data_IF_511580033686
#
_entry.id   IF_511580033686
#
_cell.length_a   1.000
_cell.length_b   1.000
_cell.length_c   1.000
_cell.angle_alpha   90.00
_cell.angle_beta   90.00
_cell.angle_gamma   90.00
#
_symmetry.space_group_name_H-M   'P 1'
#
loop_
_entity.id
_entity.type
_entity.pdbx_description
1 polymer ?
#
# COMPACT_ATOMS: atom_id res chain seq x y z
N UNK A 1 -5.56 -17.20 -9.23
CA UNK A 1 -4.49 -16.59 -8.68
C UNK A 1 -5.29 -14.80 -8.42
N UNK A 2 -4.52 -13.99 -9.26
CA UNK A 2 -4.32 -12.42 -9.12
C UNK A 2 -5.61 -12.34 -8.08
N UNK A 3 -7.03 -12.92 -8.99
CA UNK A 3 -8.09 -12.58 -8.27
C UNK A 3 -8.56 -12.82 -7.24
N UNK A 4 -8.37 -13.91 -6.74
CA UNK A 4 -8.14 -14.57 -4.95
C UNK A 4 -7.38 -13.48 -4.42
N UNK A 5 -6.04 -13.58 -4.78
CA UNK A 5 -5.10 -12.15 -3.56
C UNK A 5 -5.68 -10.93 -3.74
N UNK A 6 -6.27 -10.53 -4.81
CA UNK A 6 -7.54 -9.15 -4.24
C UNK A 6 -8.09 -9.49 -3.82
N UNK A 7 -9.22 -10.53 -3.63
CA UNK A 7 -10.01 -10.71 -3.21
C UNK A 7 -9.82 -11.13 -1.40
N UNK A 8 -8.86 -11.84 -1.26
CA UNK A 8 -8.38 -12.01 0.23
C UNK A 8 -7.94 -10.78 0.64
N UNK A 9 -6.81 -9.92 -0.10
CA UNK A 9 -6.38 -8.55 0.41
C UNK A 9 -7.44 -7.51 0.91
N UNK A 10 -8.76 -7.48 -0.31
CA UNK A 10 -9.69 -7.04 -0.07
C UNK A 10 -10.44 -6.62 1.63
N UNK A 11 -10.97 -8.46 1.84
CA UNK A 11 -11.17 -8.67 2.98
C UNK A 11 -10.32 -8.65 3.82
N UNK A 12 -9.56 -8.23 4.02
CA UNK A 12 -7.88 -7.97 4.84
C UNK A 12 -8.19 -6.58 5.14
N UNK A 13 -8.57 -5.68 4.30
CA UNK A 13 -8.66 -4.21 3.97
C UNK A 13 -10.20 -3.80 5.33
N UNK A 14 -10.87 -4.75 4.36
CA UNK A 14 -12.64 -4.62 5.15
C UNK A 14 -12.24 -4.55 6.94
N UNK A 15 -11.95 -6.08 6.84
CA UNK A 15 -11.85 -6.57 8.23
C UNK A 15 -11.09 -5.39 9.43
N UNK A 16 -9.95 -5.41 8.40
CA UNK A 16 -9.02 -4.24 9.37
C UNK A 16 -10.09 -2.85 9.56
N UNK A 17 -10.71 -2.09 8.54
CA UNK A 17 -11.26 -0.88 8.73
C UNK A 17 -12.68 -1.17 9.48
N UNK A 18 -13.21 -2.23 9.58
CA UNK A 18 -14.29 -2.86 10.63
C UNK A 18 -14.18 -3.11 12.19
N UNK A 19 -12.42 -3.62 11.93
CA UNK A 19 -11.79 -3.64 13.42
C UNK A 19 -11.98 -1.87 13.91
N UNK A 20 -11.00 -1.45 13.15
CA UNK A 20 -11.16 0.24 13.90
C UNK A 20 -12.27 1.20 14.09
N UNK A 21 -13.28 0.45 13.72
CA UNK A 21 -14.68 1.03 13.52
C UNK A 21 -15.12 0.49 14.30
N UNK A 22 -14.86 -0.43 15.33
CA UNK A 22 -15.80 -1.28 16.50
C UNK A 22 -15.04 -1.07 17.68
N UNK A 23 -15.53 -0.01 18.10
CA UNK A 23 -15.26 0.75 19.28
C UNK A 23 -16.42 -0.39 20.67
N UNK A 24 -15.58 -0.98 21.12
CA UNK A 24 -16.26 -1.41 22.07
C UNK A 24 -17.63 -0.53 22.85
N UNK A 25 -17.64 0.45 23.26
CA UNK A 25 -18.35 1.67 23.99
C UNK A 25 -19.39 2.07 23.27
N UNK A 26 -19.81 1.93 21.54
CA UNK A 26 -20.43 2.82 20.65
C UNK A 26 -21.39 1.39 20.19
N UNK A 27 -22.15 0.49 20.46
CA UNK A 27 -23.25 -0.09 20.44
C UNK A 27 -24.23 0.37 19.02
N UNK A 28 -23.98 1.81 18.83
CA UNK A 28 -25.20 2.81 17.87
C UNK A 28 -24.68 2.38 16.38
N UNK A 29 -23.40 2.34 16.21
CA UNK A 29 -22.34 2.30 15.12
C UNK A 29 -22.53 1.07 14.29
N UNK A 30 -22.82 -0.14 15.33
CA UNK A 30 -22.99 -1.42 14.69
C UNK A 30 -23.58 -2.17 13.69
N UNK A 31 -24.84 -0.94 13.12
CA UNK A 31 -25.88 -1.80 12.45
C UNK A 31 -25.19 -1.40 11.07
N UNK A 32 -24.86 -0.35 10.25
CA UNK A 32 -24.62 -0.03 9.56
C UNK A 32 -22.79 -0.73 9.49
N UNK A 33 -22.12 -1.20 9.96
CA UNK A 33 -20.89 -1.75 10.08
C UNK A 33 -21.33 -3.01 9.67
N UNK A 34 -22.25 -4.05 10.45
CA UNK A 34 -22.84 -5.30 10.10
C UNK A 34 -23.52 -5.37 8.49
N UNK A 35 -24.17 -4.37 8.04
CA UNK A 35 -24.59 -4.24 7.12
C UNK A 35 -23.10 -4.06 5.56
N UNK A 36 -22.72 -3.82 6.33
CA UNK A 36 -21.35 -3.08 4.85
C UNK A 36 -20.56 -4.58 4.90
N UNK A 37 -20.43 -5.33 6.06
CA UNK A 37 -19.73 -6.37 6.48
C UNK A 37 -20.19 -7.89 6.05
N UNK A 38 -21.80 -7.84 5.43
CA UNK A 38 -22.69 -8.91 5.10
C UNK A 38 -22.66 -8.36 3.34
N UNK A 39 -22.87 -7.85 3.12
CA UNK A 39 -22.95 -6.70 1.29
C UNK A 39 -21.35 -7.51 1.15
N UNK A 40 -20.49 -6.85 1.12
CA UNK A 40 -19.35 -6.35 1.00
C UNK A 40 -18.39 -7.79 1.55
N UNK A 41 -18.68 -8.14 2.50
CA UNK A 41 -17.39 -9.24 3.22
C UNK A 41 -18.71 -10.82 2.45
N UNK A 42 -19.72 -11.05 2.19
CA UNK A 42 -19.96 -12.00 1.56
C UNK A 42 -19.72 -11.88 0.26
N UNK A 43 -19.93 -10.86 -0.59
CA UNK A 43 -19.80 -10.83 -1.83
C UNK A 43 -17.70 -10.91 -1.93
N UNK A 44 -17.18 -10.60 -1.57
CA UNK A 44 -15.97 -11.01 -1.66
C UNK A 44 -15.54 -11.96 -1.17
N UNK A 45 -16.30 -12.96 -0.02
CA UNK A 45 -16.00 -14.50 0.34
C UNK A 45 -16.47 -14.99 -1.40
N UNK A 46 -17.50 -15.04 -1.64
CA UNK A 46 -17.97 -15.76 -2.56
C UNK A 46 -17.05 -15.49 -4.13
N UNK A 47 -16.61 -14.56 -4.04
CA UNK A 47 -15.44 -13.96 -5.04
C UNK A 47 -14.26 -14.94 -5.15
N UNK A 48 -13.72 -15.21 -3.70
CA UNK A 48 -12.38 -15.62 -3.01
C UNK A 48 -12.65 -17.16 -3.56
N UNK A 49 -14.08 -17.94 -3.07
CA UNK A 49 -14.07 -19.27 -2.86
C UNK A 49 -14.58 -19.52 -4.64
N UNK A 50 -15.13 -18.40 -5.78
CA UNK A 50 -15.04 -18.93 -7.00
C UNK A 50 -13.53 -18.92 -7.50
N UNK A 51 -12.69 -18.15 -7.22
CA UNK A 51 -11.25 -18.25 -7.52
C UNK A 51 -10.64 -18.75 -7.56
N UNK A 52 -10.57 -19.72 -6.04
CA UNK A 52 -10.53 -21.19 -5.57
C UNK A 52 -10.12 -22.32 -6.08
N UNK A 53 -11.60 -22.48 -7.39
CA UNK A 53 -12.41 -23.60 -8.03
C UNK A 53 -11.42 -23.60 -9.41
N UNK A 54 -11.02 -22.51 -9.55
CA UNK A 54 -10.06 -22.65 -10.87
C UNK A 54 -11.21 -22.21 -12.05
N UNK A 55 -10.98 -21.07 -12.15
CA UNK A 55 -12.62 -20.56 -13.35
C UNK A 55 -12.48 -21.16 -14.31
N UNK A 56 -13.81 -21.33 -15.19
CA UNK A 56 -14.26 -21.66 -16.41
C UNK A 56 -15.33 -20.31 -16.76
N UNK A 57 -15.41 -20.23 -17.75
CA UNK A 57 -16.10 -18.55 -17.63
C UNK A 57 -17.75 -18.98 -17.48
N UNK A 58 -18.95 -20.13 -17.15
CA UNK A 58 -19.53 -20.04 -17.04
C UNK A 58 -19.83 -19.85 -15.50
N UNK A 59 -19.00 -19.77 -14.92
CA UNK A 59 -19.16 -19.65 -13.19
C UNK A 59 -19.16 -18.35 -12.58
N UNK A 60 -18.80 -17.40 -13.37
CA UNK A 60 -18.63 -15.93 -13.25
C UNK A 60 -19.82 -15.43 -13.30
N UNK A 61 -20.67 -15.93 -14.29
CA UNK A 61 -22.64 -15.89 -14.19
C UNK A 61 -23.56 -16.31 -12.41
N UNK A 62 -22.49 -17.77 -12.32
CA UNK A 62 -23.07 -18.47 -11.10
C UNK A 62 -22.31 -17.18 -9.95
N UNK A 63 -21.71 -16.52 -10.04
CA UNK A 63 -20.71 -15.75 -8.82
C UNK A 63 -21.45 -14.87 -8.79
N UNK A 64 -22.20 -14.09 -10.24
CA UNK A 64 -22.97 -12.84 -9.53
C UNK A 64 -24.36 -13.32 -9.29
N UNK A 65 -24.92 -13.73 -10.14
CA UNK A 65 -26.15 -14.48 -9.69
C UNK A 65 -25.95 -14.76 -8.18
N UNK A 66 -24.96 -15.41 -7.63
CA UNK A 66 -24.87 -15.84 -5.94
C UNK A 66 -24.99 -14.30 -5.20
N UNK A 67 -24.40 -13.96 -6.09
CA UNK A 67 -24.23 -11.90 -5.03
C UNK A 67 -25.30 -11.34 -5.05
N UNK A 68 -25.37 -11.42 -6.20
CA UNK A 68 -27.07 -10.77 -5.90
C UNK A 68 -27.79 -11.25 -5.41
N UNK A 69 -28.41 -12.83 -5.36
CA UNK A 69 -29.25 -13.83 -4.18
C UNK A 69 -28.99 -13.47 -3.29
N UNK A 70 -27.59 -13.35 -2.49
CA UNK A 70 -27.45 -13.24 -1.34
C UNK A 70 -27.55 -11.58 -0.67
N UNK A 71 -27.07 -10.57 -1.52
CA UNK A 71 -27.67 -9.26 -1.33
C UNK A 71 -29.43 -9.47 -1.15
N UNK A 72 -30.09 -9.66 -2.06
CA UNK A 72 -31.37 -9.96 -2.05
C UNK A 72 -32.19 -10.82 -0.81
N UNK A 73 -31.72 -11.55 -0.08
CA UNK A 73 -32.01 -12.59 0.74
C UNK A 73 -31.20 -11.74 2.33
N UNK A 74 -30.12 -11.28 2.18
CA UNK A 74 -30.03 -9.96 3.54
C UNK A 74 -30.64 -8.70 3.35
N UNK A 75 -30.81 -8.36 2.20
CA UNK A 75 -31.79 -7.30 2.52
C UNK A 75 -33.21 -7.29 3.01
N UNK A 76 -33.95 -8.41 2.58
CA UNK A 76 -35.29 -9.38 3.64
C UNK A 76 -35.28 -9.65 4.92
N UNK A 77 -33.69 -10.34 5.50
CA UNK A 77 -33.37 -10.68 6.55
C UNK A 77 -33.11 -9.64 7.19
N UNK A 78 -32.46 -8.56 6.84
CA UNK A 78 -31.44 -7.86 8.02
C UNK A 78 -31.91 -7.37 9.14
N UNK A 79 -33.14 -7.00 9.01
CA UNK A 79 -33.71 -6.74 10.52
C UNK A 79 -33.82 -7.82 11.74
N UNK A 80 -34.29 -8.94 10.91
CA UNK A 80 -34.41 -10.06 11.94
C UNK A 80 -32.63 -9.97 12.37
N UNK A 81 -31.28 -10.35 11.53
CA UNK A 81 -30.62 -10.59 11.85
C UNK A 81 -29.91 -9.43 12.61
N UNK A 82 -29.91 -8.25 12.90
CA UNK A 82 -30.27 -7.31 13.67
C UNK A 82 -30.65 -7.46 15.30
N UNK A 83 -31.78 -8.03 14.92
CA UNK A 83 -32.21 -8.44 16.51
C UNK A 83 -31.49 -9.57 17.17
N UNK A 84 -31.44 -10.56 16.32
CA UNK A 84 -30.69 -11.49 16.97
C UNK A 84 -29.29 -11.75 16.79
N UNK A 85 -28.67 -10.65 16.48
CA UNK A 85 -27.00 -10.74 16.59
C UNK A 85 -26.72 -10.15 17.77
N UNK A 86 -24.77 -10.90 18.80
CA UNK A 86 -24.38 -10.22 19.63
C UNK A 86 -23.55 -9.76 19.35
N UNK A 87 -23.27 -8.56 19.70
CA UNK A 87 -22.40 -7.68 18.96
C UNK A 87 -21.25 -7.84 19.79
N UNK A 88 -21.11 -8.26 20.36
CA UNK A 88 -19.43 -9.38 21.04
C UNK A 88 -19.19 -9.95 20.52
N UNK A 89 -19.62 -10.97 20.00
CA UNK A 89 -19.61 -12.08 19.07
C UNK A 89 -18.78 -11.53 17.77
N UNK A 90 -20.28 -10.58 17.05
CA UNK A 90 -19.66 -10.07 16.13
C UNK A 90 -18.35 -9.79 15.83
N UNK A 91 -17.92 -8.82 16.87
CA UNK A 91 -16.67 -7.77 17.08
C UNK A 91 -15.28 -9.02 16.95
N UNK A 92 -16.06 -10.12 17.74
CA UNK A 92 -14.71 -10.91 17.97
C UNK A 92 -14.40 -11.65 16.83
N UNK A 93 -15.62 -12.18 15.73
CA UNK A 93 -15.65 -12.89 14.72
C UNK A 93 -15.09 -11.94 13.69
N UNK A 94 -15.06 -10.76 13.48
CA UNK A 94 -14.57 -9.79 12.34
C UNK A 94 -13.20 -10.10 13.03
N UNK A 95 -12.37 -9.83 14.29
CA UNK A 95 -11.09 -9.79 14.57
C UNK A 95 -10.76 -10.91 14.67
N UNK A 96 -10.84 -12.27 14.57
CA UNK A 96 -10.56 -13.83 14.41
C UNK A 96 -10.45 -13.74 13.25
N UNK A 97 -11.39 -13.15 11.91
CA UNK A 97 -11.32 -13.51 10.60
C UNK A 97 -10.55 -13.09 9.72
N UNK A 98 -9.76 -11.54 10.51
CA UNK A 98 -8.62 -10.09 10.45
C UNK A 98 -7.29 -11.34 10.45
N UNK A 99 -7.84 -11.66 11.99
CA UNK A 99 -6.17 -12.22 12.24
C UNK A 99 -5.68 -13.70 11.70
N UNK A 100 -6.88 -14.63 11.14
CA UNK A 100 -6.64 -15.61 9.79
C UNK A 100 -5.94 -15.11 8.70
N UNK A 101 -7.06 -14.16 8.36
CA UNK A 101 -6.04 -13.58 7.03
C UNK A 101 -4.53 -12.66 7.23
N UNK A 102 -4.56 -12.09 8.01
CA UNK A 102 -2.98 -11.93 8.93
C UNK A 102 -2.33 -12.47 8.65
N UNK A 103 -2.56 -13.89 9.20
CA UNK A 103 -1.70 -15.09 9.08
C UNK A 103 -0.92 -15.62 7.68
N UNK A 104 -2.39 -15.86 6.94
CA UNK A 104 -2.70 -16.00 5.48
C UNK A 104 -1.31 -15.29 5.04
N UNK A 105 -1.84 -13.93 5.03
CA UNK A 105 -0.30 -13.01 4.09
C UNK A 105 1.26 -13.14 4.83
N UNK A 106 0.78 -13.20 6.12
CA UNK A 106 2.36 -13.37 6.64
C UNK A 106 3.23 -14.60 6.75
N UNK A 107 1.94 -15.79 6.25
CA UNK A 107 2.83 -17.53 5.61
C UNK A 107 3.09 -16.96 3.84
N UNK A 108 2.76 -16.04 3.50
CA UNK A 108 2.74 -15.94 2.03
C UNK A 108 4.49 -15.50 2.09
N UNK A 109 4.43 -14.09 3.19
CA UNK A 109 5.88 -13.44 3.01
C UNK A 109 6.85 -14.49 3.39
N UNK A 110 6.48 -14.98 4.64
CA UNK A 110 7.86 -16.00 5.18
C UNK A 110 8.01 -16.98 4.28
N UNK A 111 6.73 -17.59 3.48
CA UNK A 111 7.63 -18.05 2.23
C UNK A 111 8.60 -18.07 1.17
N UNK A 112 8.10 -16.61 0.97
CA UNK A 112 8.87 -15.62 -0.20
C UNK A 112 10.12 -15.67 0.20
N UNK A 113 10.44 -15.19 1.56
CA UNK A 113 11.52 -14.89 2.40
C UNK A 113 12.07 -16.17 2.75
N UNK A 114 11.77 -17.40 2.83
CA UNK A 114 12.67 -18.60 2.89
C UNK A 114 13.14 -18.93 1.71
N UNK A 115 12.10 -18.62 0.55
CA UNK A 115 12.26 -19.26 -0.92
C UNK A 115 13.45 -18.16 -1.09
N UNK A 116 14.31 -17.28 -0.99
CA UNK A 116 15.39 -16.64 -1.08
C UNK A 116 16.56 -16.78 -0.22
N UNK A 117 16.33 -17.68 0.54
CA UNK A 117 18.23 -17.90 1.11
C UNK A 117 18.73 -19.13 0.83
N UNK A 118 19.64 -18.60 0.27
CA UNK A 118 20.70 -19.87 -0.16
C UNK A 118 20.45 -21.20 0.17
N UNK A 119 20.07 -22.14 -0.90
CA UNK A 119 19.88 -23.64 -0.38
C UNK A 119 20.85 -24.23 0.52
N UNK A 120 21.80 -23.79 0.55
CA UNK A 120 23.72 -24.30 1.42
C UNK A 120 22.63 -23.59 3.12
N UNK A 121 22.70 -22.38 2.77
CA UNK A 121 22.50 -21.70 4.45
C UNK A 121 20.97 -22.49 5.20
N UNK A 122 20.14 -22.45 4.49
CA UNK A 122 18.70 -23.79 4.63
C UNK A 122 19.26 -24.99 4.97
N UNK A 123 20.20 -25.55 4.71
CA UNK A 123 20.75 -27.04 4.75
C UNK A 123 21.51 -26.90 5.80
N UNK A 124 22.49 -26.25 6.35
CA UNK A 124 23.12 -25.92 7.42
C UNK A 124 22.27 -25.38 8.17
N UNK A 125 20.77 -24.41 8.74
CA UNK A 125 20.08 -24.14 8.97
C UNK A 125 19.11 -25.39 9.94
N UNK A 126 18.82 -26.32 8.75
CA UNK A 126 18.19 -27.35 8.76
C UNK A 126 18.63 -29.37 9.02
N UNK A 127 19.95 -28.74 9.53
CA UNK A 127 20.64 -29.96 9.79
C UNK A 127 19.87 -31.14 10.78
N UNK A 128 18.75 -30.55 11.22
CA UNK A 128 17.70 -31.80 11.71
C UNK A 128 16.81 -32.10 10.95
N UNK A 129 16.73 -33.90 11.19
CA UNK A 129 16.14 -34.38 9.91
C UNK A 129 14.43 -34.03 10.17
N UNK A 130 13.81 -33.77 11.22
CA UNK A 130 12.53 -33.87 11.46
C UNK A 130 11.76 -32.52 11.04
N UNK A 131 10.85 -33.09 10.14
CA UNK A 131 9.64 -32.46 9.96
C UNK A 131 9.08 -31.43 10.66
N UNK A 132 9.56 -31.74 12.09
CA UNK A 132 9.28 -30.75 13.28
C UNK A 132 10.37 -29.17 13.47
N UNK A 133 11.56 -29.68 13.28
CA UNK A 133 12.21 -28.63 13.07
C UNK A 133 11.90 -27.90 11.71
N UNK A 134 11.96 -28.13 11.00
CA UNK A 134 11.36 -27.54 9.89
C UNK A 134 10.16 -26.67 9.92
N UNK A 135 8.75 -27.24 10.02
CA UNK A 135 7.89 -26.24 10.87
C UNK A 135 8.06 -25.39 11.71
N UNK A 136 9.28 -26.02 12.84
CA UNK A 136 9.18 -24.48 13.40
C UNK A 136 10.48 -23.39 13.03
N UNK A 137 11.23 -24.14 12.30
CA UNK A 137 12.10 -22.69 11.72
C UNK A 137 11.33 -21.73 10.77
N UNK A 138 10.09 -22.35 10.32
CA UNK A 138 9.43 -21.91 9.08
C UNK A 138 8.13 -20.73 9.93
N UNK A 139 7.59 -21.68 10.69
CA UNK A 139 6.70 -21.05 11.55
C UNK A 139 7.15 -20.00 12.75
N UNK A 140 8.10 -20.50 13.19
CA UNK A 140 8.37 -19.25 14.57
C UNK A 140 9.84 -18.57 14.28
N UNK A 141 11.02 -19.18 13.56
CA UNK A 141 12.17 -18.54 13.17
C UNK A 141 12.08 -17.19 12.46
N UNK A 142 11.82 -17.97 11.53
CA UNK A 142 11.49 -16.60 9.89
C UNK A 142 10.65 -15.26 10.40
N UNK A 143 9.71 -15.82 11.15
CA UNK A 143 8.97 -14.01 11.60
C UNK A 143 9.76 -13.11 12.27
N UNK A 144 10.58 -14.01 13.31
CA UNK A 144 11.65 -13.63 14.28
C UNK A 144 12.68 -12.87 13.65
N UNK A 145 13.13 -13.83 12.81
CA UNK A 145 14.29 -13.32 11.21
C UNK A 145 13.86 -11.62 10.48
N UNK A 146 12.67 -12.04 9.83
CA UNK A 146 11.97 -11.11 9.27
C UNK A 146 11.89 -9.71 10.03
N UNK A 147 11.65 -9.58 11.32
CA UNK A 147 11.64 -8.96 12.29
C UNK A 147 12.34 -8.21 12.47
N UNK A 148 13.77 -9.21 13.29
CA UNK A 148 15.55 -8.47 13.71
C UNK A 148 15.56 -7.90 12.28
N UNK A 149 15.72 -8.23 10.94
CA UNK A 149 16.29 -8.12 9.61
C UNK A 149 15.61 -6.44 9.33
N UNK A 150 14.58 -6.51 9.66
CA UNK A 150 13.60 -5.08 9.64
C UNK A 150 14.09 -3.85 10.47
N UNK A 151 14.45 -4.13 11.96
CA UNK A 151 14.99 -3.78 12.76
C UNK A 151 16.58 -3.26 12.83
N UNK A 152 17.42 -4.39 11.69
CA UNK A 152 18.72 -4.21 11.23
C UNK A 152 18.72 -3.06 10.20
N UNK A 153 17.33 -2.88 9.53
CA UNK A 153 17.78 -2.09 7.97
C UNK A 153 18.04 -0.56 8.33
N UNK A 154 17.95 -0.24 9.52
CA UNK A 154 18.63 1.68 9.42
C UNK A 154 20.24 1.52 9.88
N UNK A 155 20.56 0.29 10.13
CA UNK A 155 22.04 -0.18 9.88
C UNK A 155 22.94 -0.53 9.51
N UNK A 156 22.31 -0.57 8.29
CA UNK A 156 22.65 -1.26 6.82
C UNK A 156 23.19 -2.52 6.58
N UNK A 157 23.03 -3.47 7.94
CA UNK A 157 22.86 -4.54 7.89
C UNK A 157 22.04 -5.64 7.33
N UNK A 158 21.70 -6.16 6.24
CA UNK A 158 20.99 -7.41 5.96
C UNK A 158 21.65 -8.33 5.95
N UNK A 159 20.52 -9.50 6.47
CA UNK A 159 21.36 -11.04 6.17
C UNK A 159 20.53 -11.45 5.19
N UNK A 160 19.51 -10.99 4.45
CA UNK A 160 19.05 -11.59 2.93
C UNK A 160 19.04 -10.08 2.34
N UNK A 161 19.85 -9.69 1.32
CA UNK A 161 19.86 -8.65 0.73
C UNK A 161 19.41 -8.32 -0.63
N UNK A 162 18.83 -9.65 -1.09
CA UNK A 162 17.57 -10.45 -2.14
C UNK A 162 16.43 -9.80 -1.65
N UNK A 163 16.03 -10.19 -0.68
CA UNK A 163 14.75 -9.93 -0.61
C UNK A 163 14.43 -8.39 0.01
N UNK A 164 15.26 -7.65 0.21
CA UNK A 164 15.14 -6.38 0.59
C UNK A 164 15.61 -5.38 -0.60
N UNK A 165 15.48 -6.04 -1.52
CA UNK A 165 15.90 -4.62 -2.97
C UNK A 165 14.46 -4.54 -3.36
N UNK A 166 13.34 -5.35 -2.97
CA UNK A 166 12.36 -5.08 -3.07
C UNK A 166 11.44 -4.09 -1.86
N UNK A 167 11.01 -2.87 -2.32
CA UNK A 167 10.78 -2.02 -0.93
C UNK A 167 9.50 -2.32 -0.45
N UNK A 168 8.51 -2.84 -1.41
CA UNK A 168 7.20 -2.91 -0.87
C UNK A 168 7.98 -4.06 0.45
N UNK A 169 8.64 -5.31 0.05
CA UNK A 169 8.85 -6.48 1.13
C UNK A 169 9.48 -5.30 2.29
N UNK A 170 10.32 -4.62 2.37
CA UNK A 170 10.75 -3.86 3.51
C UNK A 170 9.24 -3.57 4.56
N UNK A 171 8.07 -2.89 4.06
CA UNK A 171 6.90 -2.51 4.62
C UNK A 171 5.41 -3.64 4.70
N UNK A 172 5.19 -4.85 3.92
CA UNK A 172 4.79 -5.78 3.97
C UNK A 172 4.72 -6.59 5.06
N UNK A 173 6.24 -6.86 5.18
CA UNK A 173 5.85 -7.76 6.61
C UNK A 173 6.10 -7.41 7.92
N UNK A 174 6.94 -6.20 8.44
CA UNK A 174 6.30 -5.78 9.67
C UNK A 174 4.94 -5.60 9.57
N UNK A 175 3.94 -4.79 8.52
CA UNK A 175 2.78 -4.61 8.80
C UNK A 175 1.81 -5.60 9.27
N UNK A 176 2.16 -6.94 8.28
CA UNK A 176 1.10 -8.21 9.08
C UNK A 176 1.74 -8.35 10.21
N UNK A 177 2.74 -8.79 10.39
CA UNK A 177 3.61 -8.63 12.33
C UNK A 177 2.47 -7.92 13.07
N UNK A 178 2.68 -6.33 12.53
CA UNK A 178 1.93 -5.47 13.40
C UNK A 178 -0.04 -5.50 13.87
N UNK A 179 -0.20 -6.21 11.93
CA UNK A 179 -2.02 -6.31 12.48
C UNK A 179 -2.05 -7.66 13.39
N UNK A 180 -0.93 -8.48 13.27
CA UNK A 180 -1.06 -9.77 13.88
C UNK A 180 -1.17 -9.34 15.83
N UNK A 181 -0.02 -8.54 16.01
CA UNK A 181 -0.41 -8.02 17.47
C UNK A 181 -1.04 -7.27 17.77
N UNK A 182 -1.89 -6.27 17.08
CA UNK A 182 -3.21 -5.68 17.11
C UNK A 182 -4.28 -6.71 17.48
N UNK A 183 -4.33 -7.83 16.54
CA UNK A 183 -5.71 -8.99 16.45
C UNK A 183 -5.42 -9.93 17.80
N UNK A 184 -4.36 -9.78 18.16
CA UNK A 184 -4.14 -10.56 19.81
C UNK A 184 -4.46 -9.50 20.95
N UNK A 185 -3.86 -7.97 20.66
CA UNK A 185 -3.91 -7.24 21.31
C UNK A 185 -5.71 -6.91 22.04
N UNK A 186 -6.44 -7.10 20.70
CA UNK A 186 -7.45 -6.98 20.64
C UNK A 186 -8.73 -7.96 21.53
N UNK A 187 -7.78 -8.97 21.32
CA UNK A 187 -8.56 -9.96 21.77
C UNK A 187 -8.26 -10.42 23.41
N UNK A 188 -7.18 -9.88 23.77
CA UNK A 188 -6.60 -10.09 25.59
C UNK A 188 -7.16 -8.51 26.19
N UNK A 189 -7.45 -7.52 25.13
CA UNK A 189 -8.01 -6.40 25.61
C UNK A 189 -7.05 -5.77 26.76
N UNK A 190 -5.53 -6.26 26.38
CA UNK A 190 -4.39 -5.86 26.50
C UNK A 190 -3.77 -4.20 26.40
N UNK A 191 -4.33 -3.59 25.07
CA UNK A 191 -4.17 -1.95 25.21
C UNK A 191 -5.13 -0.99 25.76
N UNK A 192 -4.70 -0.11 26.04
CA UNK A 192 -5.93 1.07 26.23
C UNK A 192 -7.11 1.43 24.77
N UNK A 193 -8.10 2.27 25.26
CA UNK A 193 -8.73 2.75 24.08
C UNK A 193 -8.23 3.42 23.28
N UNK A 194 -7.52 4.62 23.93
CA UNK A 194 -6.66 5.67 22.37
C UNK A 194 -5.82 4.52 22.02
N UNK A 195 -4.69 3.66 22.68
CA UNK A 195 -3.77 3.63 21.72
C UNK A 195 -4.51 2.43 20.55
N UNK A 196 -5.62 1.81 20.99
CA UNK A 196 -6.11 1.00 20.12
C UNK A 196 -6.95 1.97 18.95
N UNK A 197 -7.08 2.99 18.86
CA UNK A 197 -7.50 4.14 17.77
C UNK A 197 -6.12 4.42 17.59
N UNK A 198 -5.05 4.92 17.97
CA UNK A 198 -4.16 5.09 17.06
C UNK A 198 -3.58 3.83 16.45
N UNK A 199 -3.20 3.32 16.99
CA UNK A 199 -2.79 1.81 16.65
C UNK A 199 -3.80 1.52 15.03
N UNK A 200 -5.16 1.31 15.29
CA UNK A 200 -5.59 0.72 14.20
C UNK A 200 -5.79 1.82 13.14
N UNK A 201 -6.03 2.93 12.92
CA UNK A 201 -5.51 4.24 12.10
C UNK A 201 -4.92 4.17 11.30
N UNK A 202 -3.32 4.10 12.08
CA UNK A 202 -2.06 3.56 11.46
C UNK A 202 -2.66 2.61 10.67
N UNK A 203 -2.69 1.58 10.83
CA UNK A 203 -2.69 0.12 10.60
C UNK A 203 -3.41 0.12 9.07
N UNK A 204 -4.68 0.72 9.39
CA UNK A 204 -5.76 0.53 7.95
C UNK A 204 -5.32 1.70 7.14
N UNK A 205 -4.40 2.75 7.38
CA UNK A 205 -4.08 3.68 6.58
C UNK A 205 -2.55 3.09 5.40
N UNK A 206 -1.60 2.20 6.39
CA UNK A 206 -0.48 1.22 5.59
C UNK A 206 -1.20 0.50 4.97
N UNK A 207 -2.17 -0.53 5.51
CA UNK A 207 -2.96 -1.52 4.39
C UNK A 207 -3.27 -0.91 3.32
N UNK A 208 -3.86 0.01 3.30
CA UNK A 208 -4.49 0.84 1.96
C UNK A 208 -3.33 1.64 1.08
N UNK A 209 -2.25 2.11 1.18
CA UNK A 209 -1.32 1.97 0.76
C UNK A 209 -0.37 1.17 0.05
N UNK A 210 -0.55 0.07 1.03
CA UNK A 210 0.12 -0.90 0.70
C UNK A 210 -0.74 -1.74 -0.72
N UNK A 211 -2.22 -1.23 -0.60
CA UNK A 211 -2.60 -2.11 -1.16
C UNK A 211 -2.83 -1.07 -3.00
N UNK A 212 -2.13 -0.16 -2.89
CA UNK A 212 -1.63 0.12 -3.90
C UNK A 212 -0.79 -0.65 -5.15
N UNK A 213 0.16 -1.89 -4.33
CA UNK A 213 0.90 -2.27 -5.21
C UNK A 213 -0.31 -3.55 -6.03
N UNK A 214 -1.47 -4.05 -6.00
CA UNK A 214 -2.54 -4.46 -6.77
C UNK A 214 -2.95 -3.65 -8.03
N UNK A 215 -2.45 -1.98 -8.31
CA UNK A 215 -2.33 -1.66 -9.42
C UNK A 215 -1.31 -1.97 -10.18
N UNK A 216 -0.02 -2.41 -9.69
CA UNK A 216 0.67 -2.54 -10.34
C UNK A 216 0.93 -3.88 -11.60
N UNK A 217 0.39 -4.40 -11.22
CA UNK A 217 0.00 -5.41 -12.25
C UNK A 217 -1.12 -5.20 -13.18
N UNK A 218 -1.92 -4.01 -13.31
CA UNK A 218 -2.86 -3.62 -13.78
C UNK A 218 -1.95 -2.90 -15.26
N UNK A 219 -2.11 -3.36 -16.51
CA UNK A 219 -1.53 -3.27 -17.62
C UNK A 219 -1.55 -1.38 -17.83
N UNK A 220 -2.86 -0.96 -17.51
CA UNK A 220 -3.21 0.50 -18.16
C UNK A 220 -2.75 1.40 -16.49
N UNK A 221 -2.32 1.23 -15.52
CA UNK A 221 -2.56 2.18 -14.33
C UNK A 221 -0.91 1.53 -13.41
N UNK A 222 -0.31 0.61 -13.76
CA UNK A 222 0.82 -0.19 -13.13
C UNK A 222 2.12 0.88 -12.77
N UNK A 223 1.92 1.14 -14.61
CA UNK A 223 3.36 2.01 -14.39
C UNK A 223 3.74 4.01 -13.13
N UNK A 224 1.69 4.17 -12.83
CA UNK A 224 1.69 5.17 -11.97
C UNK A 224 2.53 4.83 -10.61
N UNK A 225 2.49 3.71 -10.30
CA UNK A 225 3.02 3.32 -9.01
C UNK A 225 5.08 3.84 -8.73
N UNK A 226 5.53 2.96 -9.40
CA UNK A 226 7.21 3.23 -9.42
C UNK A 226 7.27 5.14 -9.96
N UNK A 227 6.28 5.79 -10.87
CA UNK A 227 6.53 6.98 -11.15
C UNK A 227 6.10 7.84 -9.74
N UNK A 228 5.23 7.31 -9.05
CA UNK A 228 4.52 8.36 -7.79
C UNK A 228 5.51 7.99 -6.84
N UNK A 229 6.06 7.14 -6.96
CA UNK A 229 7.47 6.97 -5.85
C UNK A 229 8.82 7.98 -6.06
N UNK A 230 9.23 7.83 -7.50
CA UNK A 230 10.24 8.65 -7.80
C UNK A 230 9.54 10.12 -7.66
N UNK A 231 8.61 10.67 -7.70
CA UNK A 231 8.24 11.82 -7.43
C UNK A 231 8.21 12.14 -5.91
N UNK A 232 7.80 11.08 -5.37
CA UNK A 232 7.90 11.43 -3.50
C UNK A 232 9.05 11.52 -3.16
N UNK A 233 10.19 10.72 -3.87
CA UNK A 233 11.60 10.90 -3.46
C UNK A 233 12.19 12.40 -3.67
N UNK A 234 11.35 13.04 -4.92
CA UNK A 234 11.63 14.67 -5.52
C UNK A 234 11.13 15.30 -4.13
N UNK A 235 10.19 14.94 -4.10
CA UNK A 235 9.40 15.85 -2.57
C UNK A 235 9.58 15.87 -1.21
N UNK A 236 10.43 14.61 -0.99
CA UNK A 236 11.44 14.48 0.10
C UNK A 236 12.90 15.55 0.24
N UNK A 237 13.52 15.20 -1.41
CA UNK A 237 14.38 16.04 -1.48
C UNK A 237 14.29 17.27 -1.76
N UNK A 238 13.45 18.43 -1.95
CA UNK A 238 13.02 19.14 -1.90
C UNK A 238 12.40 20.38 -0.94
N UNK A 239 11.97 18.60 0.22
CA UNK A 239 11.74 19.03 1.49
C UNK A 239 12.66 19.57 2.92
N UNK A 240 14.07 18.80 2.10
CA UNK A 240 15.25 19.04 2.92
C UNK A 240 15.77 20.72 2.54
N UNK A 241 15.35 21.21 1.34
CA UNK A 241 15.67 22.86 0.93
C UNK A 241 14.78 23.41 1.61
N UNK A 242 13.09 22.99 1.83
CA UNK A 242 12.22 24.17 2.12
C UNK A 242 12.43 24.39 3.64
N UNK A 243 12.99 23.02 4.83
CA UNK A 243 12.52 22.99 6.03
C UNK A 243 13.15 24.17 6.34
N UNK A 244 14.52 24.98 6.29
CA UNK A 244 15.15 26.09 6.77
C UNK A 244 13.97 27.20 6.66
N UNK A 245 13.71 27.37 5.41
CA UNK A 245 12.66 28.40 5.63
C UNK A 245 11.30 28.28 6.17
N UNK A 246 10.47 27.25 6.31
CA UNK A 246 9.92 26.92 6.94
C UNK A 246 9.53 26.84 8.74
N UNK A 247 11.17 26.58 8.95
CA UNK A 247 11.48 27.16 10.22
C UNK A 247 11.66 28.25 10.57
N UNK A 248 12.21 28.99 9.82
CA UNK A 248 12.20 30.24 9.94
C UNK A 248 11.25 31.41 10.13
N UNK A 249 10.23 31.03 9.10
CA UNK A 249 9.05 31.37 9.25
C UNK A 249 8.02 31.11 10.63
N UNK A 250 8.62 30.00 10.81
CA UNK A 250 7.47 29.68 12.05
C UNK A 250 7.91 30.07 13.42
N UNK A 251 9.21 30.23 13.34
CA UNK A 251 9.61 30.83 14.49
C UNK A 251 9.38 32.82 14.49
N UNK A 252 9.43 32.90 13.33
CA UNK A 252 9.12 34.73 12.74
C UNK A 252 7.58 34.72 13.42
N UNK A 253 6.46 34.22 13.02
CA UNK A 253 5.26 34.20 13.84
C UNK A 253 5.16 34.01 15.05
N UNK A 254 5.74 32.66 15.27
CA UNK A 254 5.60 32.73 16.97
C UNK A 254 6.13 33.73 17.64
N UNK A 255 7.40 34.37 17.56
CA UNK A 255 7.54 35.67 18.24
C UNK A 255 6.58 36.95 17.97
N UNK A 256 6.06 36.60 16.49
CA UNK A 256 5.04 38.39 16.29
C UNK A 256 3.75 38.16 17.30
N UNK A 257 3.61 37.04 17.29
CA UNK A 257 2.43 36.45 18.02
C UNK A 257 2.42 36.32 19.64
N UNK A 258 3.08 36.23 20.06
CA UNK A 258 3.61 35.82 21.34
C UNK A 258 3.82 37.47 22.21
N UNK A 259 4.66 38.53 20.99
CA UNK A 259 4.77 39.83 21.02
C UNK A 259 3.54 40.16 21.63
N UNK A 260 2.48 40.21 20.95
CA UNK A 260 0.56 40.69 21.18
C UNK A 260 0.30 40.42 22.95
N UNK A 261 0.51 39.44 23.08
CA UNK A 261 -0.17 39.05 25.26
C UNK A 261 -1.43 39.21 24.97
N UNK A 262 -1.76 39.88 24.92
CA UNK A 262 -3.65 39.89 25.18
C UNK A 262 -4.94 39.21 24.65
N UNK A 263 -4.13 38.53 23.38
CA UNK A 263 -4.93 37.42 22.36
C UNK A 263 -4.25 36.72 21.14
N UNK A 264 -3.43 35.79 22.27
CA UNK A 264 -2.68 34.74 21.15
C UNK A 264 -3.59 34.06 20.45
N UNK A 265 -3.43 33.91 19.24
CA UNK A 265 -4.86 33.13 18.31
C UNK A 265 -3.99 31.60 18.55
N UNK A 266 -5.00 30.30 17.76
CA UNK A 266 -5.07 29.33 18.35
C UNK A 266 -3.84 28.54 17.86
N UNK A 267 -4.07 29.05 16.54
CA UNK A 267 -2.32 28.32 15.74
C UNK A 267 -1.40 28.98 16.45
N UNK A 268 -1.01 30.22 17.44
CA UNK A 268 0.71 30.24 17.44
C UNK A 268 0.98 30.24 19.09
N UNK A 269 -0.66 29.36 19.35
CA UNK A 269 -0.06 29.62 21.21
C UNK A 269 1.61 28.75 21.26
N UNK A 270 2.06 27.67 20.47
CA UNK A 270 3.15 27.11 20.53
C UNK A 270 3.67 26.94 19.44
N UNK A 271 5.19 26.55 19.33
CA UNK A 271 5.67 26.25 18.28
C UNK A 271 5.45 25.21 17.52
N UNK A 272 4.83 23.84 18.03
CA UNK A 272 4.33 22.90 17.16
C UNK A 272 3.30 23.42 16.40
N UNK A 273 2.07 23.88 17.19
CA UNK A 273 0.69 24.55 16.23
C UNK A 273 1.80 25.88 15.91
N UNK A 274 2.22 26.45 15.96
CA UNK A 274 2.68 27.31 15.11
C UNK A 274 3.92 26.96 13.36
N UNK A 275 4.07 26.07 13.62
CA UNK A 275 4.93 25.03 12.97
C UNK A 275 3.73 24.51 11.87
N UNK A 276 2.66 23.61 12.45
CA UNK A 276 1.51 23.14 11.69
C UNK A 276 1.27 24.27 10.99
N UNK A 277 0.23 25.39 11.68
CA UNK A 277 -0.52 26.88 10.80
C UNK A 277 0.71 27.30 9.63
N UNK A 278 1.93 27.51 9.52
CA UNK A 278 2.97 27.70 8.82
C UNK A 278 3.26 26.99 7.64
N UNK A 279 3.31 25.63 7.78
CA UNK A 279 3.38 24.42 7.24
C UNK A 279 1.99 24.55 6.46
N UNK A 280 0.74 24.27 6.91
CA UNK A 280 -0.52 24.93 5.91
C UNK A 280 -0.56 25.88 5.29
N UNK A 281 0.00 27.21 5.88
CA UNK A 281 -0.11 28.48 5.09
C UNK A 281 0.63 28.04 3.53
N UNK A 282 1.64 27.45 3.55
CA UNK A 282 2.70 26.59 2.41
C UNK A 282 1.79 26.13 1.44
N UNK A 283 1.12 25.25 1.81
CA UNK A 283 0.28 24.47 0.99
C UNK A 283 -0.89 25.62 0.77
N UNK A 284 -0.86 26.89 0.50
CA UNK A 284 -1.77 27.56 0.30
C UNK A 284 -3.38 27.91 0.78
N UNK A 285 -3.16 27.59 2.17
CA UNK A 285 -4.38 27.25 3.51
C UNK A 285 -4.26 28.82 4.07
N UNK A 286 -3.94 29.67 3.72
CA UNK A 286 -4.08 31.50 4.53
C UNK A 286 -4.92 31.20 5.19
N UNK A 287 -4.72 31.51 6.47
CA UNK A 287 -6.00 32.00 7.23
C UNK A 287 -5.24 33.78 7.77
N UNK A 288 -6.83 34.74 7.31
CA UNK A 288 -6.18 36.12 7.51
C UNK A 288 -6.50 36.71 8.68
N UNK A 289 -7.17 36.01 9.22
CA UNK A 289 -8.09 36.26 10.85
C UNK A 289 -7.17 36.34 11.46
N UNK A 290 -6.23 35.99 11.62
CA UNK A 290 -4.96 36.23 13.14
C UNK A 290 -4.46 37.77 12.70
N UNK A 291 -4.23 38.01 11.31
CA UNK A 291 -3.49 39.05 11.04
C UNK A 291 -4.45 40.29 10.64
N UNK A 292 -5.53 40.31 10.62
CA UNK A 292 -6.39 41.58 10.80
C UNK A 292 -6.19 42.03 12.56
N UNK A 293 -6.14 40.80 12.93
CA UNK A 293 -6.20 41.27 14.73
C UNK A 293 -5.21 41.74 15.32
N UNK A 294 -4.02 41.81 14.41
CA UNK A 294 -2.88 42.40 15.05
C UNK A 294 -3.32 44.13 15.38
N UNK A 295 -2.63 44.36 16.37
CA UNK A 295 -2.30 45.87 16.90
C UNK A 295 -1.58 46.73 15.72
N UNK A 296 -2.02 47.74 15.67
CA UNK A 296 -1.58 48.65 14.36
C UNK A 296 -0.49 50.00 15.29
N UNK A 297 0.29 50.63 14.46
CA UNK A 297 0.73 50.58 12.87
C UNK A 297 1.95 48.56 12.31
N UNK A 298 3.24 48.81 13.42
CA UNK A 298 3.86 48.05 13.48
C UNK A 298 4.05 46.99 12.97
N UNK A 299 3.12 46.22 14.11
CA UNK A 299 2.79 44.65 14.31
C UNK A 299 2.34 44.48 12.98
N UNK A 300 1.14 44.91 12.66
CA UNK A 300 0.37 44.90 11.70
C UNK A 300 1.27 45.21 10.52
N UNK A 301 2.05 45.94 10.14
CA UNK A 301 2.83 46.11 8.99
C UNK A 301 3.82 44.65 8.73
N UNK A 302 4.33 44.60 9.78
CA UNK A 302 5.24 42.99 10.26
C UNK A 302 4.68 42.20 9.16
N UNK A 303 3.42 41.83 10.48
CA UNK A 303 2.42 40.47 9.89
C UNK A 303 2.62 40.27 8.48
N UNK A 304 1.79 41.37 7.91
CA UNK A 304 1.56 41.04 6.39
C UNK A 304 2.88 41.38 5.80
N UNK A 305 4.01 42.04 5.73
CA UNK A 305 5.16 41.88 4.85
C UNK A 305 5.74 40.17 4.97
N UNK A 306 5.26 39.72 6.59
CA UNK A 306 6.05 38.36 6.36
C UNK A 306 4.82 37.39 5.97
N UNK A 307 4.03 37.57 5.85
CA UNK A 307 2.98 36.75 5.23
C UNK A 307 2.98 37.26 3.71
N UNK A 308 3.18 38.12 3.16
CA UNK A 308 3.36 38.09 1.62
C UNK A 308 4.96 37.61 1.36
N UNK A 309 5.82 38.01 1.99
CA UNK A 309 7.42 37.22 1.86
C UNK A 309 7.07 35.77 1.78
N UNK A 310 6.66 35.22 3.02
CA UNK A 310 6.13 33.74 2.88
C UNK A 310 5.83 33.06 1.61
N UNK A 311 4.47 33.93 0.98
CA UNK A 311 3.90 33.66 0.08
C UNK A 311 4.37 33.51 -1.48
N UNK A 312 5.50 34.78 -1.28
CA UNK A 312 6.66 34.82 -2.29
C UNK A 312 6.88 33.99 -2.60
N UNK A 313 7.77 33.62 -1.39
CA UNK A 313 9.50 33.14 -1.74
C UNK A 313 8.71 31.37 -1.47
N UNK A 314 8.01 30.82 -0.73
CA UNK A 314 7.74 29.50 -0.38
C UNK A 314 6.53 29.05 -1.55
N UNK A 315 5.48 29.75 -1.47
CA UNK A 315 4.39 29.48 -3.18
C UNK A 315 4.49 29.48 -4.12
N UNK A 316 4.77 31.41 -4.36
CA UNK A 316 4.72 31.16 -5.68
C UNK A 316 6.37 30.53 -6.36
N UNK A 317 7.85 30.64 -5.38
CA UNK A 317 8.47 30.50 -6.49
C UNK A 317 9.00 28.81 -5.44
N UNK A 318 9.02 28.97 -4.47
CA UNK A 318 9.30 26.98 -4.02
C UNK A 318 8.60 25.94 -4.48
N UNK A 319 7.57 26.13 -4.73
CA UNK A 319 6.15 25.29 -5.06
C UNK A 319 6.68 24.89 -6.51
N UNK A 320 6.85 26.32 -7.15
CA UNK A 320 6.85 25.71 -8.79
C UNK A 320 8.05 25.32 -8.96
N UNK A 321 9.08 25.74 -8.22
CA UNK A 321 10.42 24.67 -8.86
C UNK A 321 10.35 23.12 -8.77
N UNK A 322 9.10 22.98 -7.15
CA UNK A 322 8.42 22.10 -7.04
C UNK A 322 8.20 21.14 -8.05
N UNK A 323 6.62 21.29 -8.94
CA UNK A 323 6.66 21.26 -9.87
C UNK A 323 6.99 21.19 -11.13
N UNK A 324 8.40 22.22 -11.28
CA UNK A 324 8.89 21.50 -12.50
C UNK A 324 10.07 20.69 -12.07
N UNK A 325 10.33 20.56 -11.07
CA UNK A 325 11.28 19.02 -10.91
C UNK A 325 10.01 17.66 -10.81
N UNK A 326 9.26 17.28 -10.34
CA UNK A 326 8.18 16.21 -10.42
C UNK A 326 7.82 16.19 -11.90
N UNK A 327 7.34 17.60 -13.00
CA UNK A 327 7.34 17.46 -14.28
C UNK A 327 8.69 16.56 -14.81
N UNK A 328 9.27 16.97 -14.96
CA UNK A 328 10.95 16.48 -15.40
C UNK A 328 10.90 15.18 -15.29
N UNK A 329 10.84 14.50 -13.68
CA UNK A 329 10.77 13.41 -13.60
C UNK A 329 9.84 12.23 -13.74
N UNK A 330 8.80 13.07 -14.20
CA UNK A 330 7.44 12.31 -14.57
C UNK A 330 8.14 12.15 -15.94
N UNK A 331 8.94 12.83 -16.63
CA UNK A 331 8.46 13.08 -18.25
C UNK A 331 9.62 12.20 -18.46
N UNK A 332 10.99 11.93 -18.01
CA UNK A 332 11.91 11.33 -17.99
C UNK A 332 11.52 9.95 -17.33
N UNK A 333 10.93 9.78 -16.12
CA UNK A 333 10.52 8.14 -15.83
C UNK A 333 9.47 7.32 -16.19
N UNK A 334 8.90 7.97 -17.27
CA UNK A 334 7.02 7.51 -18.33
C UNK A 334 8.30 6.15 -18.78
N UNK A 335 9.27 6.02 -19.74
CA UNK A 335 9.74 5.08 -19.80
C UNK A 335 10.60 3.99 -19.34
N UNK A 336 10.94 4.62 -18.18
CA UNK A 336 11.73 3.57 -16.90
C UNK A 336 10.69 2.88 -16.00
N UNK A 337 9.59 4.13 -16.04
CA UNK A 337 8.50 3.04 -15.37
C UNK A 337 7.61 2.39 -16.09
N UNK A 338 7.39 2.03 -17.39
CA UNK A 338 6.51 1.46 -18.41
C UNK A 338 7.61 -0.01 -18.07
N UNK A 339 9.24 -0.04 -18.22
CA UNK A 339 9.68 -0.77 -18.26
C UNK A 339 9.85 -2.14 -17.20
N UNK A 340 9.58 -0.80 -15.90
CA UNK A 340 9.95 -1.23 -14.21
C UNK A 340 8.54 -2.12 -14.49
N UNK A 341 7.26 -1.78 -14.96
CA UNK A 341 5.61 -2.15 -14.77
C UNK A 341 6.18 -3.66 -15.76
N UNK A 342 6.60 -4.33 -16.70
CA UNK A 342 6.62 -5.19 -17.08
C UNK A 342 7.17 -5.76 -15.95
N UNK A 343 8.45 -5.53 -15.82
CA UNK A 343 9.56 -6.75 -14.96
C UNK A 343 8.50 -7.01 -13.60
N UNK A 344 8.05 -6.07 -13.04
CA UNK A 344 7.08 -6.08 -11.40
C UNK A 344 6.00 -6.62 -12.01
N UNK A 345 5.27 -6.98 -13.17
CA UNK A 345 4.29 -7.87 -13.77
C UNK A 345 5.20 -9.14 -14.06
N UNK A 346 5.87 -8.86 -14.11
CA UNK A 346 6.78 -10.50 -14.74
C UNK A 346 7.08 -11.56 -13.26
N UNK A 347 7.58 -10.92 -12.41
CA UNK A 347 8.29 -11.31 -10.96
C UNK A 347 6.71 -11.42 -10.48
N UNK A 348 5.62 -10.66 -10.35
CA UNK A 348 4.60 -11.13 -9.95
C UNK A 348 3.88 -12.31 -10.59
N UNK A 349 3.93 -12.55 -11.66
CA UNK A 349 3.40 -13.98 -12.12
C UNK A 349 4.43 -14.95 -11.85
N UNK A 350 5.90 -14.83 -11.74
CA UNK A 350 6.55 -15.85 -11.55
C UNK A 350 6.41 -16.29 -9.87
N UNK A 351 6.30 -15.18 -9.42
CA UNK A 351 5.72 -15.75 -7.76
C UNK A 351 4.53 -16.22 -7.87
N UNK A 352 3.69 -15.76 -7.98
CA UNK A 352 2.65 -16.52 -8.62
C UNK A 352 2.66 -18.50 -9.04
N UNK A 353 3.41 -18.39 -9.81
CA UNK A 353 3.96 -19.75 -10.22
C UNK A 353 4.69 -20.22 -9.53
N UNK A 354 5.85 -19.69 -8.44
CA UNK A 354 6.41 -20.72 -7.47
C UNK A 354 5.71 -21.13 -6.13
N UNK A 355 4.59 -20.21 -5.47
CA UNK A 355 3.48 -20.81 -4.63
C UNK A 355 2.79 -21.57 -5.45
N UNK A 356 2.57 -21.78 -6.38
CA UNK A 356 1.60 -23.11 -6.89
C UNK A 356 2.75 -24.86 -6.80
N UNK A 357 3.98 -24.54 -6.91
CA UNK A 357 4.95 -25.54 -7.00
C UNK A 357 4.76 -25.84 -8.87
N UNK A 358 6.48 -25.03 -8.84
CA UNK A 358 6.48 -25.17 -10.53
C UNK A 358 6.39 -26.89 -10.68
N UNK A 359 5.13 -27.93 -11.30
CA UNK A 359 4.79 -28.73 -12.30
C UNK A 359 6.62 -28.60 -12.83
N UNK A 360 7.47 -29.09 -12.57
CA UNK A 360 8.12 -29.44 -13.13
C UNK A 360 8.36 -29.93 -14.56
N UNK A 361 8.63 -29.40 -15.69
CA UNK A 361 8.14 -29.60 -17.05
C UNK A 361 8.74 -31.48 -16.63
N UNK A 362 8.03 -32.18 -17.07
CA UNK A 362 8.66 -33.59 -16.92
C UNK A 362 9.81 -33.34 -17.76
N UNK A 363 11.24 -33.46 -17.27
CA UNK A 363 12.41 -33.88 -18.02
C UNK A 363 12.03 -35.12 -18.79
N UNK A 364 11.45 -35.12 -20.11
CA UNK A 364 11.60 -35.74 -20.79
C UNK A 364 13.34 -36.19 -21.11
N UNK A 365 13.72 -36.53 -20.50
CA UNK A 365 14.67 -37.55 -20.77
C UNK A 365 14.74 -38.22 -22.04
N UNK A 366 15.19 -37.84 -23.07
CA UNK A 366 15.79 -38.75 -24.63
C UNK A 366 15.09 -37.59 -25.65
N UNK A 367 14.80 -36.50 -25.98
CA UNK A 367 15.46 -36.72 -27.88
C UNK A 367 16.04 -35.28 -27.50
N UNK A 368 16.50 -35.16 -28.61
CA UNK A 368 17.78 -33.63 -29.12
C UNK A 368 16.69 -33.53 -30.67
N UNK A 369 15.65 -32.81 -30.23
CA UNK A 369 15.08 -31.73 -31.48
C UNK A 369 15.64 -30.38 -30.58
N UNK A 370 16.23 -29.74 -32.25
CA UNK A 370 16.79 -28.56 -31.84
C UNK A 370 15.53 -27.26 -31.54
N UNK A 371 15.82 -27.03 -30.45
CA UNK A 371 15.37 -25.68 -30.21
C UNK A 371 14.59 -24.90 -31.40
N UNK A 372 13.20 -24.34 -31.64
CA UNK A 372 13.13 -23.09 -32.65
C UNK A 372 12.25 -22.32 -31.66
N UNK A 373 13.42 -21.77 -30.83
CA UNK A 373 12.43 -20.60 -29.97
C UNK A 373 13.22 -19.79 -30.08
N UNK A 374 13.06 -19.04 -31.65
CA UNK A 374 13.44 -17.43 -32.00
C UNK A 374 12.28 -16.33 -32.58
N UNK A 375 11.30 -17.68 -33.19
CA UNK A 375 10.11 -16.86 -33.75
C UNK A 375 8.74 -17.27 -33.45
N UNK A 376 8.11 -16.68 -32.05
CA UNK A 376 6.96 -16.50 -31.70
C UNK A 376 6.60 -15.65 -30.71
N UNK A 377 6.23 -13.99 -31.62
CA UNK A 377 5.78 -13.06 -30.85
C UNK A 377 4.35 -13.70 -30.41
N UNK A 378 3.86 -12.86 -29.31
CA UNK A 378 2.81 -13.28 -29.14
C UNK A 378 1.66 -12.58 -30.05
N UNK A 379 1.34 -12.87 -30.38
CA UNK A 379 -0.16 -12.02 -31.72
C UNK A 379 -1.22 -11.54 -30.89
N UNK A 380 -1.54 -12.09 -29.27
CA UNK A 380 -2.92 -12.15 -28.71
C UNK A 380 -3.37 -11.00 -28.27
N UNK A 381 -2.35 -10.13 -27.81
CA UNK A 381 -3.01 -9.12 -26.89
C UNK A 381 -2.19 -7.89 -27.54
N UNK A 382 -2.56 -7.61 -28.90
CA UNK A 382 -2.10 -6.24 -29.97
C UNK A 382 -4.17 -5.97 -30.08
N UNK A 383 -4.06 -4.75 -29.47
CA UNK A 383 -5.65 -3.68 -30.08
C UNK A 383 -5.83 -3.90 -31.67
N UNK A 384 -6.07 -3.57 -32.28
CA UNK A 384 -6.19 -3.11 -33.23
C UNK A 384 -5.91 -2.00 -35.13
N UNK A 385 -5.38 -1.02 -33.60
CA UNK A 385 -5.23 0.10 -33.73
C UNK A 385 -3.48 0.58 -34.02
N UNK A 386 -2.93 -1.18 -33.06
CA UNK A 386 -1.22 -0.81 -33.54
C UNK A 386 -0.78 -1.86 -34.56
N UNK A 387 -1.80 -2.38 -35.31
CA UNK A 387 -1.77 -3.31 -35.95
C UNK A 387 -1.09 -2.60 -37.73
N UNK A 388 -1.60 -1.15 -37.33
CA UNK A 388 -1.50 -0.19 -38.36
C UNK A 388 0.07 0.47 -38.59
N UNK A 389 0.19 0.74 -38.01
CA UNK A 389 1.87 1.11 -37.36
C UNK A 389 3.22 0.13 -37.87
N UNK A 390 2.82 -1.26 -37.68
CA UNK A 390 3.64 -2.01 -37.70
C UNK A 390 3.59 -2.39 -38.55
N UNK A 391 3.16 -2.31 -40.12
CA UNK A 391 3.07 -2.17 -41.43
C UNK A 391 4.15 -1.11 -42.44
N UNK A 392 4.28 -0.02 -41.59
CA UNK A 392 4.75 0.95 -42.18
C UNK A 392 5.97 0.66 -42.05
N UNK A 393 6.41 0.27 -41.20
CA UNK A 393 8.18 -0.14 -40.93
C UNK A 393 8.94 -0.79 -41.32
N UNK A 394 7.73 -1.99 -41.79
CA UNK A 394 8.17 -3.25 -42.77
C UNK A 394 8.23 -3.47 -44.34
N UNK A 395 8.34 -1.70 -45.20
CA UNK A 395 8.72 -1.92 -46.69
C UNK A 395 10.20 -0.65 -46.29
N UNK A 396 10.52 -0.12 -45.34
CA UNK A 396 11.61 0.14 -45.51
C UNK A 396 13.07 -0.16 -45.50
N UNK A 397 13.12 -1.72 -45.29
CA UNK A 397 14.08 -2.44 -44.67
C UNK A 397 14.74 -3.53 -45.79
N UNK A 398 14.39 -3.54 -47.20
CA UNK A 398 14.20 -4.59 -48.29
C UNK A 398 15.10 -3.83 -49.23
N UNK A 399 15.66 -2.70 -49.32
CA UNK A 399 16.36 -2.38 -50.02
C UNK A 399 18.09 -1.54 -49.90
N UNK A 400 18.67 -2.81 -49.75
CA UNK A 400 20.29 -2.34 -49.83
C UNK A 400 20.88 -3.52 -49.80
N UNK A 401 21.26 -4.44 -50.92
CA UNK A 401 22.57 -5.46 -51.05
C UNK A 401 22.71 -5.99 -52.38
N UNK A 402 23.06 -4.76 -53.01
CA UNK A 402 23.53 -5.35 -54.55
C UNK A 402 24.83 -4.15 -55.12
N UNK A 403 25.78 -4.47 -54.58
CA UNK A 403 27.33 -4.18 -55.27
C UNK A 403 28.23 -4.08 -54.67
#
# INVERSE_FOLDING_TARGET
MFIEYVGLYALLLMTMTHSATMHVSDAAAYPVQLQVWVYLGVSLGIMVLLALHNFRGRLIHLGVVLTVASVVLFNQYMERLMAAINWSTFVLTNNLLLGVLALIFHAFEVYEYSSMISQEAQETMAHGSSIFHKAFFRIAMCPVLISIDFFMTPFGTHVNKEYYQSEFNRFQGPTYIAVLVYVVAQLTNVFSDTLNLYVSVLLTLILWVLGLQLLEVHPTVGYVVPMMRDVVMDVLRFFAFVAPFLCAYTFAYYILFQSVGAKVPPGYTSIPRSFRTTYLNMLGQVDLTPFNELPAPYEYLLGHALLLSQGTVVVIMLINVLIAMMAKTVGDGLKKAKTAQQMAFASCVLRSEKIRGLDLLEKNDGETERCPMMHQHPSWLMSRRQRSDCKLWRTTCTGSAAT
#
